data_IF_867049701953
#
_entry.id   IF_867049701953
#
_cell.length_a   1.000
_cell.length_b   1.000
_cell.length_c   1.000
_cell.angle_alpha   90.00
_cell.angle_beta   90.00
_cell.angle_gamma   90.00
#
_symmetry.space_group_name_H-M   'P 1'
#
loop_
_entity.id
_entity.type
_entity.pdbx_description
1 polymer ?
#
# COMPACT_ATOMS: atom_id res chain seq x y z
N UNK A 1 -2.86 16.03 -0.43
CA UNK A 1 -3.95 15.06 0.65
C UNK A 1 -3.17 14.65 1.30
N UNK A 2 -3.59 14.87 2.75
CA UNK A 2 -2.75 14.14 3.98
C UNK A 2 -3.39 13.19 4.71
N UNK A 3 -2.70 12.37 5.18
CA UNK A 3 -2.97 10.98 6.24
C UNK A 3 -3.49 12.10 7.52
N UNK A 4 -4.82 12.24 7.98
CA UNK A 4 -5.25 12.89 8.98
C UNK A 4 -5.81 12.26 9.90
N UNK A 5 -6.38 10.74 9.96
CA UNK A 5 -6.93 10.31 10.96
C UNK A 5 -6.59 8.84 10.23
N UNK A 6 -6.33 7.80 11.21
CA UNK A 6 -6.51 6.71 11.09
C UNK A 6 -7.06 6.11 11.97
N UNK A 7 -8.17 4.69 11.62
CA UNK A 7 -8.70 4.51 12.24
C UNK A 7 -8.31 2.84 12.24
N UNK A 8 -8.21 1.74 13.03
CA UNK A 8 -7.82 0.35 13.57
C UNK A 8 -8.70 0.12 14.24
N UNK A 9 -9.48 -1.07 13.72
CA UNK A 9 -10.43 -2.18 14.03
C UNK A 9 -10.51 -3.37 13.34
N UNK A 10 -11.44 -4.41 14.15
CA UNK A 10 -11.74 -5.04 13.23
C UNK A 10 -12.96 -5.43 13.10
N UNK A 11 -12.93 -6.20 12.14
CA UNK A 11 -14.75 -6.99 12.15
C UNK A 11 -15.07 -8.35 11.07
N UNK A 12 -16.47 -8.84 10.64
CA UNK A 12 -16.34 -9.67 9.74
C UNK A 12 -16.56 -9.18 8.58
N UNK A 13 -16.30 -9.93 7.39
CA UNK A 13 -16.16 -9.95 6.31
C UNK A 13 -16.50 -11.06 5.45
N UNK A 14 -17.53 -11.43 4.88
CA UNK A 14 -17.46 -12.62 3.94
C UNK A 14 -16.68 -13.82 4.46
N UNK A 15 -17.46 -14.04 5.76
CA UNK A 15 -17.47 -14.93 7.12
C UNK A 15 -15.60 -15.34 7.48
N UNK A 16 -14.77 -13.80 7.48
CA UNK A 16 -13.60 -13.98 8.19
C UNK A 16 -13.66 -12.73 9.08
N UNK A 17 -12.62 -12.78 9.99
CA UNK A 17 -12.41 -11.93 10.47
C UNK A 17 -11.12 -10.98 9.93
N UNK A 18 -11.67 -9.30 9.93
CA UNK A 18 -9.97 -9.30 9.24
C UNK A 18 -9.89 -8.10 10.26
N UNK A 19 -8.68 -7.51 10.95
CA UNK A 19 -7.70 -6.57 11.12
C UNK A 19 -7.83 -5.49 10.33
N UNK A 20 -8.32 -4.51 10.53
CA UNK A 20 -7.78 -3.09 9.45
C UNK A 20 -7.42 -1.99 9.84
N UNK A 21 -6.10 -1.27 8.98
CA UNK A 21 -6.16 0.01 9.22
C UNK A 21 -6.52 0.55 8.33
N UNK A 22 -7.34 1.62 7.94
CA UNK A 22 -8.15 2.23 7.07
C UNK A 22 -7.68 3.99 7.37
N UNK A 23 -7.42 4.46 6.51
CA UNK A 23 -6.41 6.27 6.57
C UNK A 23 -7.58 7.29 6.13
N UNK A 24 -7.54 8.24 6.68
CA UNK A 24 -8.44 9.06 5.81
C UNK A 24 -7.95 10.82 5.76
N UNK A 25 -8.00 11.43 5.22
CA UNK A 25 -8.39 12.43 4.57
C UNK A 25 -8.43 13.83 5.45
N UNK A 26 -8.40 14.97 5.41
CA UNK A 26 -8.62 15.67 6.47
C UNK A 26 -10.67 16.37 5.71
N UNK A 27 -11.43 15.52 5.34
CA UNK A 27 -12.32 15.43 4.51
C UNK A 27 -13.28 14.45 5.40
N UNK A 28 -12.52 13.23 6.14
CA UNK A 28 -13.05 11.88 6.63
C UNK A 28 -13.12 10.94 5.40
N UNK A 29 -12.62 11.25 3.99
CA UNK A 29 -12.43 10.81 3.13
C UNK A 29 -11.63 9.09 2.92
N UNK A 30 -11.99 8.34 2.82
CA UNK A 30 -11.03 6.96 2.64
C UNK A 30 -10.12 7.17 1.72
N UNK A 31 -8.54 6.75 2.28
CA UNK A 31 -7.39 6.94 1.12
C UNK A 31 -6.73 5.61 1.12
N UNK A 32 -6.26 4.96 2.33
CA UNK A 32 -5.95 3.27 2.18
C UNK A 32 -6.17 2.27 3.16
N UNK A 33 -6.56 1.05 2.69
CA UNK A 33 -7.12 -0.46 3.44
C UNK A 33 -5.92 -0.95 3.50
N UNK A 34 -5.74 -1.67 4.70
CA UNK A 34 -4.73 -2.25 5.04
C UNK A 34 -5.13 -3.07 5.57
N UNK A 35 -4.93 -4.47 5.47
CA UNK A 35 -4.96 -5.49 6.18
C UNK A 35 -3.95 -5.93 6.79
N UNK A 36 -3.98 -6.16 8.07
CA UNK A 36 -2.69 -5.94 8.97
C UNK A 36 -2.45 -7.33 9.01
N UNK A 37 -3.11 -8.35 9.43
CA UNK A 37 -2.43 -9.49 8.72
C UNK A 37 -2.27 -10.15 7.69
N UNK A 38 -2.13 -9.24 6.14
CA UNK A 38 -1.62 -9.32 5.14
C UNK A 38 0.27 -8.71 5.10
N UNK A 39 0.17 -8.09 6.02
CA UNK A 39 2.31 -7.51 6.43
C UNK A 39 2.83 -8.51 7.46
N UNK A 40 4.01 -7.61 7.07
CA UNK A 40 5.10 -8.04 8.06
C UNK A 40 6.01 -7.41 8.11
N UNK A 41 6.00 -5.77 7.59
CA UNK A 41 6.13 -4.48 6.98
C UNK A 41 6.39 -3.93 8.35
N UNK A 42 7.60 -3.47 8.91
CA UNK A 42 8.02 -2.87 10.07
C UNK A 42 8.11 -4.09 11.19
N UNK A 43 8.07 -5.16 10.88
CA UNK A 43 8.58 -6.44 11.90
C UNK A 43 10.30 -6.58 11.70
N UNK A 44 10.68 -5.96 12.76
CA UNK A 44 11.95 -6.18 13.36
C UNK A 44 12.11 -8.01 13.79
N UNK A 45 13.47 -8.72 13.19
CA UNK A 45 13.84 -9.87 13.61
C UNK A 45 14.58 -10.48 13.44
N UNK A 46 15.60 -11.71 14.10
CA UNK A 46 16.67 -12.17 13.65
C UNK A 46 16.80 -12.53 12.22
N UNK A 47 17.69 -12.45 11.39
CA UNK A 47 17.80 -12.97 10.53
C UNK A 47 19.17 -14.21 10.24
N UNK A 48 19.53 -15.32 9.97
CA UNK A 48 20.35 -16.25 9.68
C UNK A 48 20.41 -16.50 8.02
N UNK A 49 21.50 -16.13 7.84
CA UNK A 49 21.86 -16.61 6.47
C UNK A 49 22.04 -17.92 6.15
N UNK A 50 20.73 -18.21 5.20
CA UNK A 50 21.02 -19.36 4.49
C UNK A 50 21.97 -19.39 3.20
N UNK A 51 21.64 -18.68 2.36
CA UNK A 51 22.64 -18.57 1.52
C UNK A 51 23.23 -17.25 0.54
N UNK A 52 24.25 -17.56 0.80
CA UNK A 52 24.77 -16.11 -0.33
C UNK A 52 25.05 -16.04 -1.70
N UNK A 53 24.35 -15.54 -2.36
CA UNK A 53 24.02 -15.06 -3.79
C UNK A 53 24.77 -14.38 -4.63
N UNK A 54 25.88 -14.70 -4.79
CA UNK A 54 27.28 -13.52 -5.43
C UNK A 54 26.63 -12.68 -6.76
N UNK A 55 25.92 -13.00 -7.41
CA UNK A 55 25.89 -12.58 -8.77
C UNK A 55 25.32 -11.47 -8.63
N UNK A 56 24.61 -11.14 -7.54
CA UNK A 56 23.24 -10.17 -7.43
C UNK A 56 23.60 -9.17 -6.11
N UNK A 57 24.92 -10.02 -5.30
CA UNK A 57 25.54 -9.47 -4.11
C UNK A 57 24.40 -8.80 -2.91
N UNK A 58 24.11 -10.24 -2.41
CA UNK A 58 22.79 -10.28 -1.79
C UNK A 58 22.99 -11.58 -0.71
N UNK A 59 22.29 -11.75 -0.10
CA UNK A 59 21.76 -12.83 0.79
C UNK A 59 20.29 -13.55 1.29
N UNK A 60 19.91 -14.64 0.98
CA UNK A 60 18.75 -15.11 1.49
C UNK A 60 18.63 -15.61 3.16
N UNK A 61 18.25 -14.86 3.89
CA UNK A 61 18.30 -15.74 5.39
C UNK A 61 17.07 -16.23 5.69
N UNK A 62 16.94 -16.81 6.81
CA UNK A 62 15.78 -17.38 7.65
C UNK A 62 15.72 -16.78 8.30
N UNK A 63 14.16 -15.78 8.48
CA UNK A 63 13.90 -14.91 9.80
C UNK A 63 13.36 -16.14 10.69
N UNK A 64 13.79 -15.35 11.74
CA UNK A 64 13.00 -16.16 13.59
C UNK A 64 11.10 -16.36 13.56
N UNK A 65 10.84 -15.40 12.31
CA UNK A 65 8.97 -15.54 12.39
C UNK A 65 9.09 -16.80 11.37
N UNK A 66 10.17 -17.40 10.98
CA UNK A 66 9.71 -18.61 10.15
C UNK A 66 9.83 -18.72 8.81
N UNK A 67 9.57 -17.02 8.54
CA UNK A 67 9.85 -16.94 6.65
C UNK A 67 11.18 -17.12 6.54
N UNK A 68 11.42 -16.76 4.79
CA UNK A 68 12.42 -16.22 4.38
C UNK A 68 12.69 -14.83 3.45
N UNK A 69 13.86 -14.18 4.29
CA UNK A 69 14.12 -12.84 3.74
C UNK A 69 15.20 -12.87 2.83
N UNK A 70 15.16 -11.23 2.50
CA UNK A 70 16.47 -11.00 0.81
C UNK A 70 17.07 -9.90 1.59
N UNK A 71 18.12 -9.59 1.49
CA UNK A 71 18.64 -8.47 2.13
C UNK A 71 20.38 -7.93 1.16
N UNK A 72 20.56 -7.14 0.39
CA UNK A 72 21.79 -6.76 -0.21
C UNK A 72 22.82 -6.70 0.04
N UNK A 73 24.08 -7.20 -0.03
CA UNK A 73 24.98 -7.28 1.13
C UNK A 73 25.46 -5.38 1.00
N UNK A 74 25.26 -4.75 0.39
CA UNK A 74 25.65 -3.54 0.45
C UNK A 74 25.02 -2.97 1.66
N UNK A 75 23.87 -3.28 2.20
CA UNK A 75 23.08 -3.24 3.53
C UNK A 75 23.61 -3.52 4.70
N UNK A 76 24.57 -4.49 4.57
CA UNK A 76 25.16 -5.03 5.80
C UNK A 76 26.60 -4.40 6.74
N UNK A 77 26.07 -4.90 7.90
CA UNK A 77 27.43 -4.22 8.48
C UNK A 77 27.92 -4.76 9.50
N UNK A 78 29.24 -5.83 9.07
CA UNK A 78 29.66 -6.93 10.15
C UNK A 78 30.04 -6.57 11.43
N UNK A 79 30.47 -5.73 11.97
CA UNK A 79 30.92 -4.50 12.74
C UNK A 79 29.18 -4.86 14.00
N UNK A 80 27.91 -5.09 13.28
CA UNK A 80 26.55 -5.15 14.28
C UNK A 80 26.20 -6.63 13.96
N UNK A 81 26.87 -7.65 13.79
CA UNK A 81 26.34 -9.19 13.52
C UNK A 81 26.41 -9.27 15.01
N UNK A 82 25.20 -10.44 15.33
CA UNK A 82 24.60 -10.96 16.30
C UNK A 82 26.12 -13.02 16.52
N UNK A 83 25.92 -13.09 15.61
CA UNK A 83 27.08 -14.27 15.04
C UNK A 83 28.01 -13.85 13.82
N UNK A 84 29.02 -14.46 13.96
CA UNK A 84 30.33 -13.93 12.80
C UNK A 84 30.70 -15.10 12.70
N UNK A 85 30.89 -15.73 11.37
CA UNK A 85 31.69 -16.92 11.05
C UNK A 85 32.73 -16.88 9.68
N UNK A 86 33.23 -15.64 9.46
CA UNK A 86 34.18 -15.13 9.00
C UNK A 86 34.90 -13.77 9.01
N UNK A 87 35.88 -13.29 8.98
CA UNK A 87 36.62 -11.87 9.21
C UNK A 87 36.85 -11.26 8.04
N UNK A 88 36.70 -12.61 6.75
CA UNK A 88 37.46 -11.58 5.50
C UNK A 88 36.35 -11.86 4.34
N UNK A 89 35.30 -12.46 4.71
CA UNK A 89 34.04 -11.98 3.88
C UNK A 89 32.91 -10.84 4.54
N UNK A 90 32.19 -10.45 4.14
CA UNK A 90 31.52 -9.20 4.27
C UNK A 90 30.22 -10.24 5.00
N UNK A 91 29.71 -11.11 4.42
CA UNK A 91 28.43 -12.08 4.87
C UNK A 91 29.00 -13.53 4.35
N UNK A 92 28.58 -14.72 4.93
CA UNK A 92 29.30 -15.96 5.02
C UNK A 92 27.35 -16.69 5.18
N UNK A 93 27.20 -17.69 4.98
CA UNK A 93 25.91 -18.69 5.87
C UNK A 93 26.12 -18.85 7.22
N UNK A 94 25.27 -19.12 7.58
CA UNK A 94 25.42 -18.89 9.22
C UNK A 94 25.40 -17.92 9.88
N UNK A 95 26.27 -16.57 9.61
CA UNK A 95 25.50 -15.05 10.09
C UNK A 95 24.76 -14.96 10.78
N UNK A 96 24.43 -14.04 11.60
CA UNK A 96 22.96 -13.51 12.46
C UNK A 96 23.30 -12.03 12.32
N UNK A 97 21.81 -11.50 12.47
CA UNK A 97 21.86 -9.99 12.54
C UNK A 97 20.52 -9.78 12.42
N UNK A 98 20.15 -8.69 13.31
CA UNK A 98 18.75 -8.01 13.25
C UNK A 98 18.46 -7.25 11.90
N UNK A 99 17.41 -7.70 11.48
CA UNK A 99 17.12 -6.98 10.18
C UNK A 99 15.42 -6.61 10.06
N UNK A 100 14.78 -5.43 9.55
CA UNK A 100 13.34 -5.08 9.50
C UNK A 100 13.24 -5.35 8.31
N UNK A 101 11.79 -6.22 8.50
CA UNK A 101 11.05 -6.16 6.73
C UNK A 101 10.50 -4.98 6.34
N UNK A 102 10.53 -4.72 5.31
CA UNK A 102 10.55 -3.31 4.44
C UNK A 102 9.61 -3.54 3.02
N UNK A 103 9.73 -4.85 2.70
CA UNK A 103 8.72 -5.32 1.76
C UNK A 103 7.88 -6.71 1.92
N UNK A 104 6.94 -6.87 1.84
CA UNK A 104 6.09 -8.75 1.70
C UNK A 104 6.40 -9.28 0.73
N UNK A 105 6.16 -10.67 1.12
CA UNK A 105 6.69 -11.62 -0.18
C UNK A 105 5.62 -11.23 -0.95
N UNK A 106 6.38 -11.54 -2.37
CA UNK A 106 5.38 -11.68 -3.77
C UNK A 106 5.96 -12.71 -4.31
N UNK A 107 4.46 -14.07 -4.17
CA UNK A 107 4.37 -15.31 -4.52
C UNK A 107 5.76 -16.09 -4.20
N UNK A 108 6.64 -17.06 -4.55
CA UNK A 108 7.78 -17.20 -4.15
C UNK A 108 8.92 -16.44 -3.75
N UNK A 109 8.57 -15.33 -4.05
CA UNK A 109 9.90 -14.41 -3.54
C UNK A 109 10.08 -13.74 -2.38
N UNK A 110 10.88 -13.69 -1.57
CA UNK A 110 10.90 -13.56 0.10
C UNK A 110 10.20 -12.08 0.40
N UNK A 111 10.60 -12.07 1.35
CA UNK A 111 10.57 -10.57 2.45
C UNK A 111 11.77 -9.56 1.61
N UNK A 112 11.38 -8.65 1.44
CA UNK A 112 12.36 -7.30 1.28
C UNK A 112 13.16 -6.89 2.47
N UNK A 113 14.63 -6.94 2.79
CA UNK A 113 14.67 -6.47 4.55
C UNK A 113 15.39 -5.51 4.63
N UNK A 114 15.75 -4.71 5.13
CA UNK A 114 17.18 -3.95 5.93
C UNK A 114 17.65 -4.18 6.82
N UNK A 115 18.86 -3.59 6.77
CA UNK A 115 19.72 -4.28 8.19
C UNK A 115 19.39 -2.92 9.38
N UNK A 116 19.56 -3.84 10.71
CA UNK A 116 19.27 -2.86 11.88
C UNK A 116 20.57 -3.02 12.65
N UNK A 117 21.34 -1.44 12.87
CA UNK A 117 22.36 -1.42 13.45
C UNK A 117 22.69 -1.48 14.77
N UNK A 118 21.34 -1.11 15.37
CA UNK A 118 21.15 -0.91 16.97
C UNK A 118 19.40 -1.47 17.24
N UNK A 119 19.28 -2.56 17.77
CA UNK A 119 18.38 -2.13 18.57
C UNK A 119 18.15 -1.27 20.06
N UNK A 120 18.16 -0.23 19.28
CA UNK A 120 17.10 0.85 20.45
C UNK A 120 15.93 0.60 20.88
N UNK A 121 15.80 0.40 22.27
CA UNK A 121 14.82 0.34 23.09
C UNK A 121 12.76 0.52 21.90
N UNK A 122 13.40 1.50 20.94
CA UNK A 122 12.05 1.78 20.56
C UNK A 122 11.83 0.80 19.56
N UNK A 123 12.53 0.50 18.85
CA UNK A 123 12.14 -0.73 18.06
C UNK A 123 11.18 -2.15 18.73
N UNK A 124 10.96 -1.88 19.92
CA UNK A 124 9.89 -3.01 20.51
C UNK A 124 8.46 -2.79 20.21
N UNK A 125 8.09 -1.46 20.16
CA UNK A 125 7.57 -0.77 19.29
C UNK A 125 7.12 -1.07 17.95
N UNK A 126 7.95 -2.13 17.17
CA UNK A 126 7.55 -1.84 15.69
C UNK A 126 6.86 -3.06 15.78
N UNK A 127 5.27 -2.31 14.91
CA UNK A 127 5.07 -3.02 14.28
C UNK A 127 4.26 -2.56 12.62
N UNK A 128 3.68 -3.01 11.93
CA UNK A 128 3.28 -2.26 10.99
C UNK A 128 2.40 -0.87 11.02
N UNK A 129 1.58 -0.80 12.02
CA UNK A 129 1.08 0.55 12.16
C UNK A 129 1.89 1.72 12.59
N UNK A 130 3.28 1.38 13.06
CA UNK A 130 4.27 2.40 13.43
C UNK A 130 5.12 2.89 12.43
N UNK A 131 5.38 1.67 11.76
CA UNK A 131 5.96 2.23 10.42
C UNK A 131 4.55 3.18 9.38
N UNK A 132 3.73 2.67 9.31
CA UNK A 132 3.08 3.35 7.85
C UNK A 132 2.93 4.76 8.94
N UNK A 133 2.65 5.47 10.07
CA UNK A 133 1.97 6.49 11.12
C UNK A 133 3.84 7.34 10.62
N UNK A 134 4.68 6.76 10.79
CA UNK A 134 6.13 7.49 10.72
C UNK A 134 6.17 7.97 9.39
N UNK A 135 5.87 6.70 8.08
CA UNK A 135 6.06 7.26 7.01
C UNK A 135 4.86 8.16 6.06
N UNK A 136 3.92 7.70 6.55
CA UNK A 136 2.86 8.29 5.82
C UNK A 136 1.88 9.42 6.38
N UNK A 137 2.00 9.18 7.81
CA UNK A 137 0.79 10.10 8.55
C UNK A 137 1.28 11.71 8.35
N UNK A 138 0.39 12.80 8.52
CA UNK A 138 0.94 14.22 8.74
C UNK A 138 0.80 14.10 10.44
N UNK A 139 2.04 15.43 10.76
CA UNK A 139 2.46 15.49 11.97
C UNK A 139 1.32 15.51 13.00
N UNK A 140 -0.30 16.20 12.49
CA UNK A 140 -1.58 16.95 13.26
C UNK A 140 -2.12 15.69 13.01
N UNK A 141 -1.67 14.17 12.46
CA UNK A 141 -2.72 13.26 12.95
C UNK A 141 -3.45 12.78 14.13
N UNK A 142 -4.71 12.22 14.19
CA UNK A 142 -5.42 11.22 15.36
C UNK A 142 -5.43 10.11 14.83
N UNK A 143 -5.31 8.72 15.84
CA UNK A 143 -5.48 7.47 15.82
C UNK A 143 -6.76 7.20 16.40
N UNK A 144 -7.35 6.23 16.07
CA UNK A 144 -8.65 5.70 16.92
C UNK A 144 -8.40 4.31 16.72
N UNK A 145 -8.75 3.35 17.86
CA UNK A 145 -8.82 2.24 17.93
C UNK A 145 -9.78 1.53 18.85
N UNK A 146 -10.47 0.46 18.74
CA UNK A 146 -10.87 -0.59 19.28
C UNK A 146 -10.38 -1.59 20.03
N UNK A 147 -8.84 -1.92 19.82
CA UNK A 147 -8.20 -3.09 19.66
C UNK A 147 -7.03 -2.37 21.04
N UNK A 148 -7.25 -3.14 21.43
CA UNK A 148 -6.11 -3.36 23.14
C UNK A 148 -4.65 -3.67 22.53
N UNK A 149 -4.19 -4.24 21.76
CA UNK A 149 -3.13 -4.11 21.34
C UNK A 149 -2.71 -3.08 20.75
N UNK A 150 -3.32 -2.32 20.14
CA UNK A 150 -3.32 -1.12 18.90
C UNK A 150 -3.28 0.26 20.08
N UNK A 151 -4.14 0.27 21.31
CA UNK A 151 -4.62 1.37 22.46
C UNK A 151 -3.06 0.81 23.13
N UNK A 152 -2.48 -0.04 23.49
CA UNK A 152 -1.37 0.12 24.62
C UNK A 152 -0.05 0.23 23.76
N UNK A 153 0.02 0.84 22.27
CA UNK A 153 0.94 1.11 21.36
C UNK A 153 1.60 2.53 22.29
N UNK A 154 3.02 2.94 22.07
CA UNK A 154 2.88 4.13 22.18
C UNK A 154 3.24 5.31 21.34
N UNK A 155 1.82 5.66 20.79
CA UNK A 155 1.27 6.17 19.81
C UNK A 155 -0.27 6.86 20.63
N UNK A 156 -0.33 7.85 20.50
CA UNK A 156 -1.53 8.88 21.13
C UNK A 156 -2.80 8.24 20.87
N UNK A 157 -2.78 6.87 20.68
CA UNK A 157 -3.97 6.25 20.37
C UNK A 157 -5.44 6.41 21.23
N UNK A 158 -6.62 7.48 20.73
CA UNK A 158 -7.77 7.53 21.15
C UNK A 158 -8.49 5.92 21.41
N UNK A 159 -8.41 5.65 22.41
CA UNK A 159 -9.80 4.46 22.52
C UNK A 159 -10.98 4.51 22.06
N UNK A 160 -11.41 3.97 21.66
CA UNK A 160 -13.12 3.66 21.06
C UNK A 160 -13.37 2.84 22.03
N UNK A 161 -14.76 3.20 22.76
CA UNK A 161 -15.55 2.26 24.20
C UNK A 161 -16.83 2.13 24.30
N UNK A 162 -17.28 2.23 23.28
CA UNK A 162 -18.89 2.32 22.86
C UNK A 162 -18.98 0.65 22.52
N UNK A 163 -19.30 -0.21 22.84
CA UNK A 163 -19.83 -1.29 22.92
C UNK A 163 -21.34 -1.44 22.22
N UNK A 164 -22.13 -0.19 22.09
CA UNK A 164 -23.03 -0.41 21.58
C UNK A 164 -22.89 -0.29 19.52
N UNK A 165 -22.21 0.50 19.63
CA UNK A 165 -22.07 0.83 17.94
C UNK A 165 -20.34 0.56 17.72
N UNK A 166 -19.77 -0.28 17.20
CA UNK A 166 -18.30 -0.74 16.66
C UNK A 166 -17.54 0.30 15.57
N UNK A 167 -16.53 0.85 15.69
CA UNK A 167 -15.80 0.97 14.78
C UNK A 167 -15.92 0.43 13.24
N UNK A 168 -16.11 -0.95 13.09
CA UNK A 168 -16.34 -1.32 11.85
C UNK A 168 -17.83 -0.55 11.15
N UNK A 169 -18.72 -0.52 12.03
CA UNK A 169 -20.11 0.04 11.62
C UNK A 169 -20.14 1.37 11.42
N UNK A 170 -19.30 2.29 12.33
CA UNK A 170 -19.05 3.65 12.54
C UNK A 170 -18.62 4.16 11.59
N UNK A 171 -17.57 3.83 11.15
CA UNK A 171 -17.05 4.05 9.31
C UNK A 171 -17.51 3.29 8.18
N UNK A 172 -18.35 2.81 8.18
CA UNK A 172 -19.39 1.70 6.98
C UNK A 172 -18.45 0.95 6.69
N UNK A 173 -17.37 0.07 6.88
CA UNK A 173 -16.07 -0.48 6.72
C UNK A 173 -16.39 -1.81 5.69
N UNK A 174 -17.61 -2.12 5.89
CA UNK A 174 -18.33 -3.07 5.12
C UNK A 174 -18.75 -2.44 3.44
N UNK A 175 -19.32 -1.71 3.44
CA UNK A 175 -19.80 -0.38 2.38
C UNK A 175 -18.70 -0.38 1.41
N UNK A 176 -17.32 -0.26 2.23
CA UNK A 176 -15.95 0.42 2.06
C UNK A 176 -15.43 -0.99 0.90
N UNK A 177 -15.75 -1.81 1.71
CA UNK A 177 -15.11 -3.14 1.14
C UNK A 177 -15.76 -3.90 -0.07
N UNK A 178 -16.83 -3.75 0.09
CA UNK A 178 -17.73 -3.83 -1.25
C UNK A 178 -17.54 -3.11 -2.25
N UNK A 179 -17.29 -1.77 -2.11
CA UNK A 179 -16.86 -1.03 -3.00
C UNK A 179 -15.54 -1.30 -3.81
N UNK A 180 -14.71 -1.76 -3.18
CA UNK A 180 -13.05 -1.79 -3.47
C UNK A 180 -13.06 -3.36 -4.17
N UNK A 181 -14.13 -3.96 -3.69
CA UNK A 181 -14.48 -5.36 -4.66
C UNK A 181 -15.06 -5.58 -6.09
N UNK A 182 -16.16 -4.99 -6.00
CA UNK A 182 -16.72 -4.38 -6.96
C UNK A 182 -15.86 -3.91 -8.11
N UNK A 183 -16.11 -4.61 -9.39
CA UNK A 183 -15.25 -4.45 -10.94
C UNK A 183 -16.08 -2.69 -10.66
N UNK A 184 -17.21 -2.22 -10.99
CA UNK A 184 -17.64 -0.86 -11.50
C UNK A 184 -17.94 -0.02 -10.45
N UNK A 185 -17.10 1.01 -10.92
CA UNK A 185 -17.45 2.27 -10.11
C UNK A 185 -17.72 3.71 -10.51
N UNK A 186 -18.51 3.69 -9.78
CA UNK A 186 -19.41 5.19 -10.77
C UNK A 186 -18.93 6.61 -10.30
N UNK A 187 -18.63 7.45 -11.44
CA UNK A 187 -18.97 8.64 -11.28
C UNK A 187 -19.37 9.78 -10.90
N UNK A 188 -19.68 10.75 -10.43
CA UNK A 188 -20.29 11.66 -9.80
C UNK A 188 -21.10 12.27 -11.46
N UNK A 189 -21.18 12.39 -12.71
CA UNK A 189 -21.87 12.35 -13.65
C UNK A 189 -22.43 11.85 -14.22
N UNK A 190 -22.80 10.05 -13.59
CA UNK A 190 -23.20 9.15 -13.70
C UNK A 190 -22.62 7.99 -14.64
N UNK A 191 -21.40 8.41 -15.05
CA UNK A 191 -20.74 7.62 -16.00
C UNK A 191 -20.20 6.60 -14.86
N UNK A 192 -19.16 5.77 -15.46
CA UNK A 192 -18.50 4.78 -14.50
C UNK A 192 -17.19 4.24 -15.57
N UNK A 193 -16.47 3.72 -14.18
CA UNK A 193 -14.93 3.12 -14.23
C UNK A 193 -15.40 1.38 -14.08
N UNK A 194 -14.61 0.33 -15.20
CA UNK A 194 -14.58 -0.92 -15.13
C UNK A 194 -13.19 -1.15 -14.92
N UNK A 195 -12.60 -1.71 -14.08
CA UNK A 195 -11.33 -2.33 -13.58
C UNK A 195 -11.50 -3.96 -13.54
N UNK A 196 -10.48 -4.04 -14.51
CA UNK A 196 -10.38 -5.96 -14.70
C UNK A 196 -8.75 -5.90 -14.30
N UNK A 197 -8.74 -6.93 -13.56
CA UNK A 197 -6.77 -7.37 -13.08
C UNK A 197 -6.79 -8.42 -14.14
N UNK A 198 -5.42 -8.30 -14.76
CA UNK A 198 -5.08 -9.45 -15.88
C UNK A 198 -3.68 -10.12 -14.81
N UNK A 199 -3.23 -11.08 -15.13
CA UNK A 199 -2.03 -12.05 -14.65
C UNK A 199 -1.20 -10.53 -14.32
N UNK A 200 -0.82 -9.86 -15.83
CA UNK A 200 0.32 -9.13 -16.18
C UNK A 200 0.27 -7.81 -15.72
N UNK A 201 -1.13 -7.14 -15.99
CA UNK A 201 -1.54 -5.73 -15.85
C UNK A 201 -3.06 -5.18 -15.27
N UNK A 202 -3.34 -4.26 -15.10
CA UNK A 202 -4.49 -4.06 -14.74
C UNK A 202 -5.11 -2.95 -15.87
N UNK A 203 -6.66 -3.40 -16.65
CA UNK A 203 -7.05 -2.64 -17.47
C UNK A 203 -8.25 -1.90 -16.57
N UNK A 204 -8.41 -0.59 -17.35
CA UNK A 204 -9.24 -0.17 -16.30
C UNK A 204 -10.22 0.67 -18.17
N UNK A 205 -11.73 0.99 -18.14
CA UNK A 205 -12.42 1.43 -18.97
C UNK A 205 -13.39 2.38 -18.72
N UNK A 206 -13.51 3.75 -19.15
CA UNK A 206 -14.58 4.69 -18.73
C UNK A 206 -15.22 4.78 -19.88
N UNK A 207 -16.66 4.83 -19.02
CA UNK A 207 -17.86 4.79 -19.53
C UNK A 207 -18.95 5.61 -19.36
N UNK A 208 -18.95 6.57 -20.18
CA UNK A 208 -19.73 7.94 -20.29
C UNK A 208 -21.61 7.61 -19.63
N UNK A 209 -22.28 8.43 -19.04
CA UNK A 209 -22.81 8.12 -18.82
C UNK A 209 -24.65 8.40 -20.05
N UNK A 210 -24.97 7.15 -20.30
CA UNK A 210 -25.82 7.63 -21.92
C UNK A 210 -27.25 8.14 -21.48
N UNK A 211 -27.36 9.12 -20.38
CA UNK A 211 -29.21 9.65 -20.10
C UNK A 211 -28.34 10.85 -19.38
N UNK A 212 -27.27 11.84 -18.87
CA UNK A 212 -27.24 12.69 -18.01
C UNK A 212 -26.04 13.69 -19.26
N UNK A 213 -26.45 14.68 -20.27
CA UNK A 213 -25.71 15.17 -21.43
C UNK A 213 -25.42 16.27 -20.90
N UNK A 214 -24.58 16.13 -19.79
CA UNK A 214 -24.23 17.87 -19.29
C UNK A 214 -22.88 17.81 -19.14
N UNK A 215 -22.15 16.84 -19.15
CA UNK A 215 -20.51 16.84 -19.35
C UNK A 215 -19.88 16.20 -20.88
N UNK A 216 -18.63 16.70 -21.21
CA UNK A 216 -17.74 16.69 -22.23
C UNK A 216 -17.00 15.29 -21.45
N UNK A 217 -16.38 14.41 -22.83
CA UNK A 217 -15.92 13.42 -23.02
C UNK A 217 -14.85 13.82 -22.29
N UNK A 218 -14.31 14.86 -21.91
CA UNK A 218 -13.12 15.35 -21.18
C UNK A 218 -13.45 15.56 -19.55
N UNK A 219 -14.04 15.79 -19.77
CA UNK A 219 -14.89 16.54 -17.98
C UNK A 219 -15.10 15.40 -17.34
N UNK A 220 -15.56 13.93 -18.03
CA UNK A 220 -15.83 12.82 -17.80
C UNK A 220 -14.54 11.70 -17.40
N UNK A 221 -13.82 11.99 -18.48
CA UNK A 221 -12.15 11.35 -18.31
C UNK A 221 -11.65 12.31 -17.09
N UNK A 222 -11.77 13.80 -16.64
CA UNK A 222 -11.04 14.74 -15.47
C UNK A 222 -11.39 13.22 -14.28
N UNK A 223 -12.81 12.99 -14.48
CA UNK A 223 -13.52 12.60 -13.07
C UNK A 223 -13.45 10.98 -12.99
N UNK A 224 -12.98 10.60 -14.38
CA UNK A 224 -12.29 9.13 -14.31
C UNK A 224 -11.17 8.91 -13.87
N UNK A 225 -10.42 9.81 -13.93
CA UNK A 225 -8.62 10.16 -13.23
C UNK A 225 -8.93 10.01 -11.61
N UNK A 226 -9.63 11.29 -11.24
CA UNK A 226 -9.64 11.62 -9.82
C UNK A 226 -10.26 9.42 -9.30
N UNK A 227 -11.33 9.25 -10.16
CA UNK A 227 -11.76 7.81 -9.17
C UNK A 227 -10.80 6.71 -9.54
N UNK A 228 -9.70 6.91 -10.26
CA UNK A 228 -8.59 5.96 -10.92
C UNK A 228 -7.77 6.15 -9.63
N UNK A 229 -7.43 7.02 -9.34
CA UNK A 229 -6.56 7.44 -8.39
C UNK A 229 -6.72 6.57 -7.08
N UNK A 230 -8.01 7.23 -6.52
CA UNK A 230 -8.87 6.59 -5.33
C UNK A 230 -8.36 5.33 -5.52
N UNK A 231 -9.61 4.64 -6.94
CA UNK A 231 -9.42 3.39 -6.75
C UNK A 231 -8.03 2.35 -6.49
N UNK A 232 -7.12 2.84 -7.31
CA UNK A 232 -5.60 1.88 -7.60
C UNK A 232 -4.99 2.35 -5.67
N UNK A 233 -5.44 3.13 -5.37
CA UNK A 233 -4.66 3.14 -4.08
C UNK A 233 -5.45 2.36 -2.88
N UNK A 234 -7.01 2.65 -2.78
CA UNK A 234 -7.40 2.00 -2.04
C UNK A 234 -7.48 0.39 -2.02
N UNK A 235 -7.31 -0.64 -3.32
CA UNK A 235 -7.46 -1.74 -3.73
C UNK A 235 -5.63 -2.47 -4.01
N UNK A 236 -4.68 -1.65 -3.47
CA UNK A 236 -3.60 -1.15 -3.50
C UNK A 236 -3.30 -2.10 -4.93
N UNK A 237 -3.79 -1.53 -6.13
CA UNK A 237 -3.36 -1.88 -7.56
C UNK A 237 -1.90 -1.16 -7.60
N UNK A 238 -1.20 -2.47 -8.47
CA UNK A 238 0.09 -2.04 -8.59
C UNK A 238 0.84 -2.90 -10.00
N UNK A 239 1.41 -2.15 -10.38
CA UNK A 239 2.38 -2.16 -11.67
C UNK A 239 1.99 -2.02 -12.47
N UNK A 240 1.65 -2.15 -13.87
CA UNK A 240 1.24 -1.69 -15.15
C UNK A 240 -0.21 -1.22 -15.10
N UNK A 241 -0.84 -0.50 -15.40
CA UNK A 241 -2.00 0.15 -15.67
C UNK A 241 -2.36 0.56 -17.17
N UNK A 242 -3.41 0.44 -17.59
CA UNK A 242 -3.63 0.60 -18.95
C UNK A 242 -5.11 1.01 -18.57
N UNK A 243 -5.89 2.46 -19.41
CA UNK A 243 -6.59 3.13 -19.25
C UNK A 243 -7.49 3.50 -20.39
N UNK A 244 -8.18 2.77 -20.99
CA UNK A 244 -9.27 3.35 -21.80
C UNK A 244 -10.31 4.13 -21.67
N UNK A 245 -9.93 5.26 -21.99
CA UNK A 245 -10.42 6.62 -22.10
C UNK A 245 -11.24 7.17 -22.47
N UNK A 246 -12.37 7.85 -22.34
CA UNK A 246 -13.00 8.69 -23.50
C UNK A 246 -12.19 9.12 -24.70
N UNK A 247 -12.56 9.15 -26.14
CA UNK A 247 -12.02 9.78 -27.22
C UNK A 247 -12.14 11.28 -27.06
N UNK A 248 -10.74 12.12 -27.00
CA UNK A 248 -10.77 13.38 -27.03
C UNK A 248 -9.85 14.01 -27.59
N UNK A 249 -9.56 15.21 -28.28
CA UNK A 249 -8.37 15.86 -29.23
C UNK A 249 -6.94 15.72 -28.58
N UNK A 250 -6.05 15.87 -28.85
CA UNK A 250 -4.67 15.67 -28.43
C UNK A 250 -4.02 16.52 -27.46
N UNK A 251 -4.55 17.90 -27.87
CA UNK A 251 -4.63 18.89 -26.98
C UNK A 251 -5.02 18.55 -25.70
N UNK A 252 -6.08 17.98 -25.40
CA UNK A 252 -7.24 17.56 -24.92
C UNK A 252 -6.49 15.94 -23.98
N UNK A 253 -5.42 15.42 -24.61
CA UNK A 253 -4.92 14.60 -24.07
C UNK A 253 -3.64 14.74 -23.65
N UNK A 254 -3.26 15.70 -24.15
CA UNK A 254 -1.79 16.54 -22.86
C UNK A 254 -2.66 17.10 -21.67
N UNK A 255 -3.75 17.84 -21.82
CA UNK A 255 -4.18 18.24 -20.64
C UNK A 255 -4.48 16.71 -19.49
N UNK A 256 -4.89 16.24 -19.69
CA UNK A 256 -5.40 14.59 -19.21
C UNK A 256 -4.23 14.41 -18.76
N UNK A 257 -2.85 14.10 -18.88
CA UNK A 257 -1.74 13.42 -18.30
C UNK A 257 -1.36 14.69 -17.31
N UNK A 258 -1.24 15.65 -17.68
CA UNK A 258 -0.77 17.07 -16.76
C UNK A 258 -1.71 16.41 -15.52
N UNK A 259 -3.33 16.86 -15.73
CA UNK A 259 -4.11 17.12 -14.41
C UNK A 259 -4.04 15.04 -13.57
N UNK A 260 -3.11 14.17 -14.55
CA UNK A 260 -3.24 13.08 -14.05
C UNK A 260 -1.82 13.37 -13.09
N UNK A 261 -0.60 13.50 -13.39
CA UNK A 261 0.53 14.01 -12.47
C UNK A 261 0.23 14.77 -11.87
N UNK A 262 -0.52 15.63 -11.68
CA UNK A 262 -0.79 16.99 -10.30
C UNK A 262 -1.61 16.11 -9.22
N UNK A 263 -2.65 15.51 -9.44
CA UNK A 263 -2.90 14.69 -8.56
C UNK A 263 -2.46 13.45 -8.37
N UNK A 264 -1.49 12.82 -8.72
CA UNK A 264 -1.06 11.29 -8.66
C UNK A 264 -0.17 11.62 -7.13
N UNK A 265 0.12 12.88 -6.96
CA UNK A 265 1.86 13.36 -5.90
C UNK A 265 0.99 12.74 -5.04
N UNK A 266 0.15 12.41 -4.33
CA UNK A 266 -1.00 12.19 -2.84
C UNK A 266 -0.80 10.57 -2.46
N UNK A 267 -0.47 10.14 -3.53
CA UNK A 267 -0.27 8.76 -3.43
C UNK A 267 1.04 8.34 -2.63
N UNK A 268 0.52 7.48 -1.97
CA UNK A 268 2.21 6.80 -1.03
C UNK A 268 2.74 5.84 -1.65
N UNK A 269 2.52 5.44 -3.03
CA UNK A 269 3.37 5.23 -3.99
C UNK A 269 3.66 5.73 -4.75
N UNK A 270 4.33 5.44 -5.47
CA UNK A 270 5.52 6.31 -6.86
C UNK A 270 3.90 5.92 -8.28
N UNK A 271 3.59 7.08 -8.51
CA UNK A 271 2.68 6.83 -9.91
C UNK A 271 3.34 7.39 -10.94
N UNK A 272 3.97 6.49 -12.41
CA UNK A 272 4.05 7.50 -13.73
C UNK A 272 3.64 7.16 -14.28
N UNK A 273 3.36 8.43 -15.05
CA UNK A 273 2.18 8.37 -16.06
C UNK A 273 3.19 8.79 -17.36
N UNK A 274 3.36 7.62 -18.31
CA UNK A 274 4.03 7.52 -19.43
C UNK A 274 3.30 8.24 -20.10
N UNK A 275 1.48 8.28 -20.41
CA UNK A 275 1.27 8.82 -21.57
C UNK A 275 0.69 7.94 -22.68
N UNK A 276 -0.42 8.66 -23.84
CA UNK A 276 -0.88 7.92 -24.39
C UNK A 276 -0.26 6.88 -25.48
N UNK A 277 -0.89 6.12 -25.90
CA UNK A 277 -0.40 5.01 -26.94
C UNK A 277 -0.98 5.58 -28.02
N UNK A 278 -0.36 4.90 -29.03
CA UNK A 278 -0.82 5.37 -30.31
C UNK A 278 -2.10 4.84 -30.82
N UNK A 279 -2.24 3.83 -29.97
CA UNK A 279 -4.02 3.28 -30.01
C UNK A 279 -5.27 4.33 -29.25
N UNK A 280 -4.59 5.50 -28.16
CA UNK A 280 -5.08 6.06 -27.53
C UNK A 280 -5.63 5.56 -25.85
N UNK A 281 -4.83 5.16 -25.64
CA UNK A 281 -4.78 4.07 -23.99
C UNK A 281 -3.65 4.83 -23.42
N UNK A 282 -3.97 5.50 -22.17
CA UNK A 282 -3.64 5.94 -21.14
C UNK A 282 -2.54 5.20 -20.72
N UNK A 283 -1.47 4.93 -20.01
CA UNK A 283 0.00 3.98 -19.82
C UNK A 283 0.12 4.77 -18.22
N UNK A 284 0.19 3.99 -16.90
CA UNK A 284 0.82 4.04 -16.23
C UNK A 284 1.56 3.06 -15.27
N UNK A 285 2.63 3.38 -14.28
CA UNK A 285 3.05 2.49 -13.13
C UNK A 285 2.97 2.90 -12.26
N UNK A 286 2.18 2.03 -11.39
CA UNK A 286 1.96 2.63 -9.84
C UNK A 286 3.08 1.56 -9.14
N UNK A 287 4.40 2.20 -8.21
CA UNK A 287 5.48 1.03 -7.44
C UNK A 287 3.93 -0.06 -6.52
N UNK A 288 4.57 -1.00 -6.19
CA UNK A 288 3.97 -1.65 -4.96
C UNK A 288 4.50 -1.43 -3.58
N UNK A 289 3.75 -1.05 -2.92
CA UNK A 289 3.98 -0.65 -1.29
C UNK A 289 3.45 -1.70 -0.76
N UNK A 290 2.06 -1.78 -0.63
CA UNK A 290 1.39 -2.72 0.38
C UNK A 290 0.43 -4.01 -0.36
N UNK A 291 0.29 -5.32 0.11
CA UNK A 291 -0.70 -5.97 -0.25
C UNK A 291 -1.61 -5.71 -0.43
N UNK A 292 -2.64 -6.09 -0.97
CA UNK A 292 -4.35 -5.99 -1.27
C UNK A 292 -4.61 -6.43 0.34
N UNK A 293 -5.96 -6.19 0.32
CA UNK A 293 -6.91 -6.48 1.54
C UNK A 293 -7.35 -8.19 1.30
N UNK A 294 -7.36 -8.43 0.04
CA UNK A 294 -7.95 -9.86 -0.20
C UNK A 294 -6.66 -10.99 -0.99
#
# INVERSE_FOLDING_TARGET
>A
MSIKKIVITKGIYENKELRLLVSFDENDSPLDIINLDNTQIGTVCTATVEKVISDIDSCICKLSIGEKGFIESKKLFPEYYLVRHSDKKKVCQGDQFYVVITQDKKGSKPFSCNFVKHLIDDYKNNGFVYHYINEYASSDYEIVSDLEEVINMDLNVRAYTDESYSLWNLYDLTKLLKNITSNVCHLKDGGNIVIEPTEALTVIDVNSSKNHGKGTAFDTNKQAIDEVLKQIRLRSISGIIIIDMLKVSKDEEQELIRYFKDNSNDDISNVSVHGFTHLGLLEITRSRNFSSVF
#
